data_IF_155572369331
#
_entry.id   IF_155572369331
#
_cell.length_a   1.000
_cell.length_b   1.000
_cell.length_c   1.000
_cell.angle_alpha   90.00
_cell.angle_beta   90.00
_cell.angle_gamma   90.00
#
_symmetry.space_group_name_H-M   'P 1'
#
loop_
_entity.id
_entity.type
_entity.pdbx_description
1 polymer ?
#
# COMPACT_ATOMS: atom_id res chain seq x y z
N UNK A 1 -7.97 -14.34 -2.90
CA UNK A 1 -7.05 -12.56 -2.88
C UNK A 1 -6.18 -12.91 -1.83
N UNK A 2 -5.04 -13.26 -2.03
CA UNK A 2 -4.16 -13.00 -1.05
C UNK A 2 -3.24 -11.76 -1.52
N UNK A 3 -3.20 -10.76 -0.76
CA UNK A 3 -2.23 -9.85 -0.58
C UNK A 3 -1.97 -10.08 1.29
N UNK A 4 -1.92 -11.17 1.45
CA UNK A 4 -1.93 -11.81 2.95
C UNK A 4 -0.41 -11.00 3.72
N UNK A 5 0.66 -11.01 3.15
CA UNK A 5 1.72 -10.56 3.98
C UNK A 5 2.05 -9.36 3.99
N UNK A 6 1.29 -8.22 2.82
CA UNK A 6 1.04 -7.19 3.30
C UNK A 6 0.23 -6.62 3.95
N UNK A 7 -1.21 -7.10 4.07
CA UNK A 7 -2.15 -6.78 4.93
C UNK A 7 -2.14 -7.52 6.01
N UNK A 8 -1.33 -8.50 5.99
CA UNK A 8 -0.66 -8.97 7.99
C UNK A 8 0.25 -8.02 8.63
N UNK A 9 1.16 -7.24 7.65
CA UNK A 9 1.80 -6.38 8.15
C UNK A 9 1.12 -4.98 8.63
N UNK A 10 0.22 -4.73 8.13
CA UNK A 10 -0.44 -3.33 7.55
C UNK A 10 -1.44 -3.33 8.16
N UNK A 11 -2.35 -4.29 8.67
CA UNK A 11 -3.43 -4.42 9.17
C UNK A 11 -4.04 -4.05 10.64
N UNK A 12 -5.26 -3.12 11.05
CA UNK A 12 -6.45 -3.81 12.31
C UNK A 12 -7.33 -4.75 11.85
N UNK A 13 -7.79 -4.92 13.10
CA UNK A 13 -9.03 -5.73 12.69
C UNK A 13 -10.28 -5.25 11.83
N UNK A 14 -10.32 -3.84 11.25
CA UNK A 14 -10.53 -3.41 10.68
C UNK A 14 -10.92 -3.82 9.27
N UNK A 15 -9.82 -4.06 8.98
CA UNK A 15 -9.72 -4.06 7.32
C UNK A 15 -10.78 -4.93 6.24
N UNK A 16 -10.90 -6.41 6.88
CA UNK A 16 -11.81 -6.98 5.99
C UNK A 16 -13.33 -6.73 5.42
N UNK A 17 -13.67 -5.75 6.25
CA UNK A 17 -15.26 -5.68 5.57
C UNK A 17 -14.76 -4.45 4.93
N UNK A 18 -14.25 -3.30 4.73
CA UNK A 18 -14.21 -2.01 4.24
C UNK A 18 -13.00 -2.69 2.56
N UNK A 19 -12.60 -3.71 2.84
CA UNK A 19 -11.57 -4.03 1.67
C UNK A 19 -12.98 -4.91 0.52
N UNK A 20 -13.95 -5.61 1.32
CA UNK A 20 -14.45 -6.20 0.72
C UNK A 20 -15.55 -5.46 0.28
N UNK A 21 -15.92 -3.97 0.43
CA UNK A 21 -16.59 -2.95 0.10
C UNK A 21 -16.17 -2.43 -1.41
N UNK A 22 -14.72 -2.51 -1.36
CA UNK A 22 -13.76 -1.69 -2.21
C UNK A 22 -13.88 -2.49 -3.17
N UNK A 23 -13.49 -4.36 -3.02
CA UNK A 23 -13.51 -4.93 -3.94
C UNK A 23 -15.55 -4.84 -4.72
N UNK A 24 -16.27 -5.29 -3.57
CA UNK A 24 -17.49 -5.24 -4.68
C UNK A 24 -17.96 -4.02 -5.46
N UNK A 25 -17.35 -2.66 -5.27
CA UNK A 25 -17.46 -1.33 -5.88
C UNK A 25 -17.02 -1.57 -7.21
N UNK A 26 -15.49 -2.17 -7.15
CA UNK A 26 -14.82 -2.51 -8.41
C UNK A 26 -15.23 -3.42 -9.59
N UNK A 27 -16.15 -4.36 -8.55
CA UNK A 27 -17.05 -5.28 -9.72
C UNK A 27 -17.94 -4.97 -10.55
N UNK A 28 -18.94 -4.01 -9.25
CA UNK A 28 -19.82 -3.17 -10.21
C UNK A 28 -19.70 -2.02 -11.17
N UNK A 29 -18.35 -1.78 -11.01
CA UNK A 29 -17.71 -1.13 -11.89
C UNK A 29 -17.61 -1.52 -13.67
N UNK A 30 -18.09 -3.10 -13.32
CA UNK A 30 -18.15 -3.73 -14.88
C UNK A 30 -19.17 -3.71 -15.25
N UNK A 31 -19.03 -2.81 -16.82
CA UNK A 31 -19.94 -2.51 -17.19
C UNK A 31 -20.94 -3.47 -18.84
N UNK A 32 -19.41 -4.60 -18.48
CA UNK A 32 -19.80 -4.82 -20.21
C UNK A 32 -20.54 -6.19 -19.29
N UNK A 33 -20.66 -7.03 -18.40
CA UNK A 33 -20.99 -8.30 -18.33
C UNK A 33 -22.58 -8.15 -17.46
N UNK A 34 -23.11 -9.02 -17.84
CA UNK A 34 -24.36 -9.25 -16.62
C UNK A 34 -24.46 -9.28 -15.76
N UNK A 35 -25.74 -9.02 -14.87
CA UNK A 35 -25.85 -9.24 -13.31
C UNK A 35 -25.59 -10.39 -12.82
N UNK A 36 -24.49 -10.69 -11.84
CA UNK A 36 -24.11 -11.87 -11.62
C UNK A 36 -23.12 -12.37 -12.49
N UNK A 37 -22.24 -12.02 -13.30
CA UNK A 37 -21.34 -12.48 -13.62
C UNK A 37 -20.27 -11.49 -13.95
N UNK A 38 -20.17 -10.27 -13.23
CA UNK A 38 -19.54 -8.99 -13.15
C UNK A 38 -18.44 -9.32 -12.45
N UNK A 39 -17.39 -9.25 -12.99
CA UNK A 39 -15.93 -9.35 -12.16
C UNK A 39 -14.78 -8.05 -12.14
N UNK A 40 -14.22 -8.43 -11.31
CA UNK A 40 -12.90 -7.23 -10.54
C UNK A 40 -12.37 -6.90 -11.79
N UNK A 41 -11.30 -8.02 -12.79
CA UNK A 41 -10.30 -7.43 -13.53
C UNK A 41 -10.76 -6.80 -14.33
N UNK A 42 -12.20 -7.25 -15.02
CA UNK A 42 -12.66 -6.19 -15.91
C UNK A 42 -13.21 -4.91 -15.56
N UNK A 43 -13.81 -4.76 -14.09
CA UNK A 43 -14.02 -3.39 -13.74
C UNK A 43 -12.86 -2.62 -13.17
N UNK A 44 -11.92 -2.95 -13.12
CA UNK A 44 -10.36 -2.53 -13.13
C UNK A 44 -9.69 -1.56 -14.42
N UNK A 45 -10.48 -2.45 -15.44
CA UNK A 45 -10.05 -1.10 -16.73
C UNK A 45 -10.93 -0.01 -17.02
N UNK A 46 -11.95 -0.05 -15.88
CA UNK A 46 -12.35 1.49 -16.22
C UNK A 46 -11.78 2.55 -15.08
N UNK A 47 -12.68 3.72 -15.00
CA UNK A 47 -11.73 4.47 -14.31
C UNK A 47 -12.47 4.42 -13.12
N UNK A 48 -14.00 3.90 -13.42
CA UNK A 48 -14.38 4.15 -11.64
C UNK A 48 -13.82 3.04 -10.89
N UNK A 49 -13.19 1.48 -11.58
CA UNK A 49 -12.66 0.61 -10.21
C UNK A 49 -11.59 0.60 -10.25
N UNK A 50 -10.69 1.61 -11.05
CA UNK A 50 -9.48 2.42 -10.20
C UNK A 50 -9.21 3.41 -9.21
N UNK A 51 -10.52 4.34 -9.45
CA UNK A 51 -10.72 5.38 -8.19
C UNK A 51 -10.77 4.12 -6.89
N UNK A 52 -11.84 3.27 -7.16
CA UNK A 52 -12.61 2.68 -6.06
C UNK A 52 -11.35 2.14 -5.19
N UNK A 53 -9.81 1.92 -5.85
CA UNK A 53 -8.98 1.13 -5.03
C UNK A 53 -7.79 2.15 -4.21
N UNK A 54 -7.98 3.28 -5.59
CA UNK A 54 -6.87 4.41 -4.57
C UNK A 54 -7.41 4.82 -3.27
N UNK A 55 -5.71 4.83 -2.91
CA UNK A 55 -6.57 5.89 -1.74
C UNK A 55 -6.95 4.66 -0.23
N UNK A 56 -6.93 3.63 -0.38
CA UNK A 56 -7.04 2.46 0.84
C UNK A 56 -6.49 2.74 1.18
N UNK A 57 -6.75 2.64 2.41
CA UNK A 57 -5.80 2.36 4.07
C UNK A 57 -6.30 0.55 4.45
N UNK A 58 -4.75 0.33 4.91
CA UNK A 58 -5.14 -1.16 5.43
C UNK A 58 -5.23 -0.89 6.86
N UNK A 59 -4.79 0.13 7.61
CA UNK A 59 -5.36 0.61 8.61
C UNK A 59 -5.63 1.85 9.13
N UNK A 60 -7.02 1.86 9.73
CA UNK A 60 -7.81 2.88 9.88
C UNK A 60 -7.27 4.13 10.71
N UNK A 61 -6.59 3.58 12.15
CA UNK A 61 -6.43 3.83 13.12
C UNK A 61 -4.51 5.05 12.85
N UNK A 62 -4.34 4.08 11.90
CA UNK A 62 -2.62 4.68 11.36
C UNK A 62 -2.66 4.95 9.81
N UNK A 63 -3.73 5.62 9.68
CA UNK A 63 -3.58 6.17 7.60
C UNK A 63 -2.22 7.26 7.53
N UNK A 64 -1.38 6.72 6.67
CA UNK A 64 -0.19 7.04 6.17
C UNK A 64 0.26 8.68 5.73
N UNK A 65 -1.24 9.44 5.28
CA UNK A 65 -0.78 10.84 5.65
C UNK A 65 -1.25 11.58 7.18
N UNK A 66 -1.63 10.68 8.16
CA UNK A 66 -1.64 11.69 9.77
C UNK A 66 -0.30 10.73 10.10
N UNK A 67 0.32 10.02 9.90
CA UNK A 67 1.41 9.55 10.29
C UNK A 67 2.85 10.06 9.39
N UNK A 68 3.10 10.45 8.41
CA UNK A 68 4.02 10.55 7.46
C UNK A 68 3.42 12.14 6.65
N UNK A 69 4.03 13.18 7.35
CA UNK A 69 3.52 14.59 7.16
C UNK A 69 4.12 15.16 6.32
N UNK A 70 5.22 14.63 5.36
CA UNK A 70 5.74 15.13 3.82
C UNK A 70 5.42 14.34 2.36
N UNK A 71 5.62 14.77 1.93
CA UNK A 71 5.12 14.45 0.57
C UNK A 71 6.56 13.13 -0.23
N UNK A 72 6.01 12.12 -0.86
CA UNK A 72 6.99 11.05 -1.26
C UNK A 72 6.32 11.28 -3.43
N UNK A 73 7.72 10.87 -3.55
CA UNK A 73 7.30 10.46 -4.88
C UNK A 73 7.25 8.30 -5.46
N UNK A 74 6.25 8.11 -5.98
CA UNK A 74 5.91 7.34 -6.26
C UNK A 74 6.40 6.40 -7.85
N UNK A 75 7.81 6.09 -8.02
CA UNK A 75 7.69 5.39 -9.55
C UNK A 75 6.78 3.93 -9.57
N UNK A 76 5.59 4.10 -10.62
CA UNK A 76 4.77 3.07 -10.48
C UNK A 76 4.96 1.99 -11.27
N UNK A 77 5.94 2.10 -12.64
CA UNK A 77 6.92 1.22 -13.20
C UNK A 77 7.84 -0.05 -11.66
N UNK A 78 8.34 0.57 -11.29
CA UNK A 78 9.31 -0.56 -10.29
C UNK A 78 9.03 -0.66 -8.95
N UNK A 79 7.76 0.31 -8.20
CA UNK A 79 7.42 0.46 -6.91
C UNK A 79 8.09 0.95 -6.27
N UNK A 80 9.32 1.64 -6.72
CA UNK A 80 10.33 3.13 -5.56
C UNK A 80 9.62 4.05 -5.39
N UNK A 81 10.00 4.32 -3.70
CA UNK A 81 9.25 5.59 -2.82
C UNK A 81 10.49 6.18 -2.61
N UNK A 82 10.48 7.38 -3.13
CA UNK A 82 11.79 8.51 -2.54
C UNK A 82 11.01 9.47 -1.60
N UNK A 83 11.82 10.02 -0.66
CA UNK A 83 11.39 10.76 0.27
C UNK A 83 12.63 11.80 0.40
N UNK A 84 12.17 12.93 -0.20
CA UNK A 84 13.53 14.27 -0.52
C UNK A 84 13.63 14.97 0.81
N UNK A 85 14.50 15.18 2.12
CA UNK A 85 14.94 15.85 2.50
C UNK A 85 13.80 15.63 4.33
N UNK A 86 13.63 14.39 4.38
CA UNK A 86 13.12 13.37 5.43
C UNK A 86 14.08 13.98 6.64
N UNK A 87 13.13 14.46 7.44
CA UNK A 87 13.50 14.47 9.10
C UNK A 87 12.21 13.86 9.93
N UNK A 88 12.84 12.67 10.56
CA UNK A 88 11.70 12.16 11.69
C UNK A 88 11.09 12.81 12.03
N UNK A 89 12.05 13.81 13.01
CA UNK A 89 11.74 14.66 13.98
C UNK A 89 10.07 15.59 13.60
N UNK A 90 10.34 16.04 12.58
CA UNK A 90 9.23 16.74 11.90
C UNK A 90 8.28 16.52 10.98
N UNK A 91 8.82 15.27 10.55
CA UNK A 91 7.36 14.53 9.05
C UNK A 91 7.08 13.08 9.61
N UNK A 92 7.21 13.12 10.99
CA UNK A 92 5.86 11.87 11.76
C UNK A 92 5.98 12.14 12.76
N UNK A 93 4.43 11.72 12.55
CA UNK A 93 3.84 11.42 14.02
C UNK A 93 3.83 10.70 14.79
N UNK A 94 5.05 10.71 15.87
CA UNK A 94 5.01 9.18 16.84
C UNK A 94 4.18 9.12 17.91
N UNK A 95 3.86 8.09 18.31
CA UNK A 95 3.65 7.91 19.63
C UNK A 95 4.57 8.36 20.78
N UNK A 96 4.50 8.70 22.11
CA UNK A 96 5.03 8.95 22.99
C UNK A 96 6.31 8.03 23.48
N UNK A 97 7.60 8.42 23.39
CA UNK A 97 8.34 7.55 23.75
C UNK A 97 8.98 6.53 22.60
N UNK A 98 8.95 6.83 21.46
CA UNK A 98 9.21 5.80 19.85
C UNK A 98 10.55 7.11 19.63
N UNK A 99 11.78 6.27 19.83
CA UNK A 99 12.76 6.86 19.75
C UNK A 99 13.53 6.58 18.45
N UNK A 100 12.91 5.47 17.75
CA UNK A 100 13.45 4.60 16.18
C UNK A 100 12.07 4.75 15.20
N UNK A 101 12.41 4.91 13.83
CA UNK A 101 11.85 4.90 13.05
C UNK A 101 12.12 3.77 11.64
N UNK A 102 11.58 2.78 11.82
CA UNK A 102 11.63 1.92 10.31
C UNK A 102 10.32 1.79 9.13
N UNK A 103 11.31 2.28 7.94
CA UNK A 103 10.13 2.25 6.61
C UNK A 103 10.42 1.02 6.00
N UNK A 104 9.46 0.77 5.59
CA UNK A 104 9.28 -0.83 4.30
C UNK A 104 8.25 -0.09 3.01
N UNK A 105 8.64 -0.37 1.94
CA UNK A 105 7.90 -0.13 1.01
C UNK A 105 7.62 -1.55 0.36
N UNK A 106 6.05 -1.74 0.06
CA UNK A 106 5.78 -2.96 -0.30
C UNK A 106 5.27 -2.82 -1.97
N UNK A 107 5.35 -3.21 -2.86
CA UNK A 107 4.99 -3.29 -4.11
C UNK A 107 4.01 -4.69 -4.74
N UNK A 108 3.17 -4.52 -5.14
CA UNK A 108 2.31 -5.80 -5.87
C UNK A 108 1.71 -6.05 -7.07
N UNK A 109 2.03 -6.32 -7.70
CA UNK A 109 1.51 -6.98 -8.80
C UNK A 109 0.69 -8.09 -9.03
N UNK A 110 -0.75 -7.59 -8.78
CA UNK A 110 -1.58 -8.72 -9.19
C UNK A 110 -2.37 -9.03 -10.43
N UNK A 111 -2.99 -9.74 -11.12
CA UNK A 111 -3.32 -10.32 -11.98
C UNK A 111 -4.54 -10.75 -11.73
N UNK A 112 -5.74 -10.27 -11.22
CA UNK A 112 -7.36 -10.52 -11.31
C UNK A 112 -7.79 -11.51 -12.00
N UNK A 113 -7.38 -11.69 -12.92
CA UNK A 113 -7.63 -12.51 -14.40
C UNK A 113 -7.18 -14.00 -14.04
N UNK A 114 -5.97 -14.08 -13.93
CA UNK A 114 -5.24 -15.52 -13.71
C UNK A 114 -4.76 -15.28 -12.10
N UNK A 115 -5.02 -14.47 -11.32
CA UNK A 115 -4.92 -14.84 -9.86
C UNK A 115 -3.17 -15.15 -9.85
N UNK A 116 -2.41 -14.41 -10.65
CA UNK A 116 -1.06 -14.57 -10.41
C UNK A 116 -0.63 -13.07 -10.14
N UNK A 117 0.18 -13.31 -9.31
CA UNK A 117 0.85 -12.11 -8.13
C UNK A 117 2.41 -12.07 -7.70
N UNK A 118 2.75 -10.89 -7.84
CA UNK A 118 4.47 -10.56 -7.67
C UNK A 118 4.32 -9.81 -6.64
N UNK A 119 4.40 -10.05 -5.62
CA UNK A 119 4.65 -9.09 -4.44
C UNK A 119 6.30 -9.12 -3.87
N UNK A 120 7.18 -7.75 -3.92
CA UNK A 120 8.33 -7.35 -3.68
C UNK A 120 8.06 -6.26 -2.77
N UNK A 121 9.02 -6.80 -2.22
CA UNK A 121 9.52 -5.95 -0.56
C UNK A 121 10.79 -5.04 -0.52
N UNK A 122 11.28 -3.70 -0.17
CA UNK A 122 11.97 -3.00 -0.23
C UNK A 122 12.80 -3.35 1.49
N UNK A 123 14.21 -3.49 1.68
CA UNK A 123 14.94 -3.81 2.77
C UNK A 123 14.38 -2.73 3.79
N UNK A 124 14.43 -2.88 5.16
CA UNK A 124 13.89 -1.96 5.81
C UNK A 124 15.04 -0.64 6.48
N UNK A 125 14.67 0.46 5.97
CA UNK A 125 15.24 2.22 6.16
C UNK A 125 14.59 2.24 7.68
N UNK A 126 16.06 2.28 8.27
CA UNK A 126 16.09 2.62 9.55
C UNK A 126 16.91 3.73 10.46
N UNK A 127 16.31 4.45 10.90
CA UNK A 127 16.54 6.15 11.38
C UNK A 127 15.87 6.79 12.56
N UNK A 128 16.80 6.97 13.49
CA UNK A 128 16.64 7.59 14.61
C UNK A 128 15.79 8.64 14.44
N UNK A 129 14.59 9.29 15.36
CA UNK A 129 13.89 10.15 15.87
C UNK A 129 14.56 11.35 16.17
N UNK A 130 14.87 12.05 15.44
CA UNK A 130 15.82 13.26 15.33
C UNK A 130 15.53 14.46 14.10
N UNK A 131 16.57 15.30 14.63
CA UNK A 131 16.78 16.48 13.59
C UNK A 131 17.45 15.99 12.55
N UNK A 132 17.96 14.81 12.05
CA UNK A 132 19.07 14.48 11.17
C UNK A 132 17.95 14.45 9.84
N UNK A 133 18.51 14.76 8.61
CA UNK A 133 17.62 15.27 7.87
C UNK A 133 18.35 14.16 6.27
N UNK A 134 17.50 13.13 6.01
CA UNK A 134 18.03 12.61 5.02
C UNK A 134 16.99 12.29 3.51
N UNK A 135 17.75 11.90 2.56
CA UNK A 135 17.00 11.56 1.41
C UNK A 135 16.39 9.84 1.88
N UNK A 136 15.45 9.27 1.30
CA UNK A 136 14.71 8.19 1.70
C UNK A 136 14.69 7.39 0.55
N UNK A 137 15.32 6.48 0.17
CA UNK A 137 14.71 5.83 -0.54
C UNK A 137 14.64 4.02 -0.49
N UNK A 138 13.09 3.56 -1.23
CA UNK A 138 12.54 2.65 -0.96
C UNK A 138 12.43 1.87 -2.24
N UNK A 139 13.11 0.81 -2.38
CA UNK A 139 13.36 -0.10 -3.52
C UNK A 139 13.12 -1.37 -3.28
N UNK A 140 11.67 -1.79 -4.16
CA UNK A 140 11.36 -3.26 -3.77
C UNK A 140 11.96 -4.20 -4.81
N UNK A 141 12.88 -4.89 -4.00
CA UNK A 141 13.67 -5.88 -5.16
C UNK A 141 13.62 -7.07 -4.48
N UNK A 142 13.56 -7.57 -3.05
CA UNK A 142 13.23 -9.00 -2.64
C UNK A 142 12.04 -9.21 -2.85
N UNK A 143 11.84 -10.60 -3.54
CA UNK A 143 10.73 -11.51 -3.19
C UNK A 143 10.26 -11.61 -1.32
N UNK A 144 8.54 -11.27 -1.17
CA UNK A 144 8.55 -11.72 -0.14
C UNK A 144 8.39 -13.41 0.17
N UNK A 145 8.87 -13.45 1.25
CA UNK A 145 8.76 -14.83 1.76
C UNK A 145 7.29 -15.07 1.81
N UNK A 146 6.83 -16.80 1.41
CA UNK A 146 5.28 -17.10 1.47
C UNK A 146 4.29 -16.55 0.54
N UNK A 147 4.89 -15.77 -0.50
CA UNK A 147 4.20 -16.38 -2.02
C UNK A 147 4.48 -17.39 -2.53
N UNK A 148 4.23 -18.84 -2.07
CA UNK A 148 4.44 -19.78 -3.25
C UNK A 148 3.21 -20.49 -3.78
#
# INVERSE_FOLDING_TARGET
MEILPLRLDAKDGWVTSPLSQVMSKIKHADATSLRGERKVHIGLTSALGKQALKGFEFNDNANIANVLLTDFTLDTATGEIEILDFSPMLHVFKPEGATHLSLTAGFLNLDFSTEVKDLKTSPAFNMAIDATVATVTLTPTATASGLG
#
